data_IF_445086572046
#
_entry.id   IF_445086572046
#
_cell.length_a   1.000
_cell.length_b   1.000
_cell.length_c   1.000
_cell.angle_alpha   90.00
_cell.angle_beta   90.00
_cell.angle_gamma   90.00
#
_symmetry.space_group_name_H-M   'P 1'
#
loop_
_entity.id
_entity.type
_entity.pdbx_description
1 polymer ?
#
# COMPACT_ATOMS: atom_id res chain seq x y z
N UNK A 1 -5.11 24.23 29.05
CA UNK A 1 -6.34 23.76 29.82
C UNK A 1 -7.09 24.93 29.96
N UNK A 2 -7.11 26.23 30.56
CA UNK A 2 -8.01 27.40 30.48
C UNK A 2 -8.73 27.89 29.54
N UNK A 3 -8.03 27.53 28.21
CA UNK A 3 -8.31 27.90 26.54
C UNK A 3 -9.57 26.56 26.34
N UNK A 4 -9.74 25.53 26.35
CA UNK A 4 -10.55 24.68 25.87
C UNK A 4 -11.82 24.73 26.93
N UNK A 5 -11.91 25.49 28.07
CA UNK A 5 -13.00 25.87 28.62
C UNK A 5 -13.84 27.13 28.62
N UNK A 6 -12.75 28.15 27.60
CA UNK A 6 -13.54 29.26 27.65
C UNK A 6 -14.29 29.58 25.77
N UNK A 7 -13.73 28.67 25.05
CA UNK A 7 -14.40 28.65 24.41
C UNK A 7 -14.32 27.20 22.99
N UNK A 8 -14.99 26.35 23.41
CA UNK A 8 -14.87 25.06 22.78
C UNK A 8 -15.22 24.60 21.71
N UNK A 9 -16.22 25.84 20.96
CA UNK A 9 -16.58 25.86 19.72
C UNK A 9 -15.21 25.96 19.17
N UNK A 10 -14.41 26.63 18.98
CA UNK A 10 -13.02 27.39 18.45
C UNK A 10 -12.63 25.83 18.29
N UNK A 11 -12.25 25.57 19.55
CA UNK A 11 -11.38 24.57 20.00
C UNK A 11 -11.61 23.09 19.29
N UNK A 12 -12.81 22.57 18.95
CA UNK A 12 -13.38 21.71 18.23
C UNK A 12 -13.04 21.94 16.88
N UNK A 13 -13.40 23.09 16.26
CA UNK A 13 -13.16 23.41 14.66
C UNK A 13 -11.69 23.05 14.16
N UNK A 14 -10.57 23.19 15.16
CA UNK A 14 -9.69 23.32 14.48
C UNK A 14 -9.32 21.84 15.22
N UNK A 15 -9.57 20.84 16.54
CA UNK A 15 -9.22 19.40 16.10
C UNK A 15 -9.69 18.62 15.12
N UNK A 16 -11.24 19.16 14.32
CA UNK A 16 -11.62 18.55 13.32
C UNK A 16 -10.96 18.78 11.68
N UNK A 17 -10.87 20.13 11.69
CA UNK A 17 -9.62 20.16 10.48
C UNK A 17 -8.52 19.75 10.74
N UNK A 18 -7.70 19.79 11.70
CA UNK A 18 -6.33 18.77 11.41
C UNK A 18 -6.67 17.44 11.27
N UNK A 19 -7.97 16.93 12.36
CA UNK A 19 -8.64 15.27 12.55
C UNK A 19 -9.12 14.83 10.85
N UNK A 20 -9.90 15.98 9.91
CA UNK A 20 -10.12 15.69 8.61
C UNK A 20 -8.36 15.60 7.96
N UNK A 21 -7.57 16.46 7.85
CA UNK A 21 -6.37 16.24 6.93
C UNK A 21 -5.45 15.26 6.95
N UNK A 22 -5.57 14.77 8.59
CA UNK A 22 -4.48 13.67 9.39
C UNK A 22 -5.41 12.22 8.41
N UNK A 23 -6.54 12.41 8.82
CA UNK A 23 -7.49 11.54 8.58
C UNK A 23 -7.47 11.08 6.57
N UNK A 24 -7.22 12.00 5.68
CA UNK A 24 -6.99 11.95 4.37
C UNK A 24 -5.81 11.54 4.23
N UNK A 25 -4.70 11.73 4.95
CA UNK A 25 -3.47 12.06 4.56
C UNK A 25 -3.49 9.97 4.98
N UNK A 26 -3.92 10.03 6.21
CA UNK A 26 -3.73 7.96 6.55
C UNK A 26 -4.46 7.45 5.56
N UNK A 27 -5.98 7.87 5.06
CA UNK A 27 -6.34 7.09 4.48
C UNK A 27 -5.92 6.79 3.21
N UNK A 28 -4.84 7.79 2.00
CA UNK A 28 -4.04 7.15 1.12
C UNK A 28 -2.90 6.99 1.74
N UNK A 29 -2.36 6.77 2.45
CA UNK A 29 -1.19 5.66 2.83
C UNK A 29 -1.33 4.97 3.13
N UNK A 30 -2.88 4.42 3.88
CA UNK A 30 -3.36 2.94 4.35
C UNK A 30 -3.76 2.68 2.99
N UNK A 31 -4.47 2.89 1.75
CA UNK A 31 -4.43 1.99 0.65
C UNK A 31 -3.79 2.40 -0.39
N UNK A 32 -2.51 2.54 -0.34
CA UNK A 32 -1.04 2.95 -1.30
C UNK A 32 -0.44 1.57 -0.45
N UNK A 33 -0.19 1.83 1.04
CA UNK A 33 0.69 0.02 1.76
C UNK A 33 -0.29 -0.77 1.76
N UNK A 34 -1.79 -1.28 1.66
CA UNK A 34 -2.61 -2.11 1.32
C UNK A 34 -1.75 -2.54 -0.15
N UNK A 35 -2.26 -1.76 -1.31
CA UNK A 35 -1.94 -1.92 -2.85
C UNK A 35 -0.40 -2.59 -3.26
N UNK A 36 0.61 -2.13 -2.09
CA UNK A 36 1.75 -3.00 -2.16
C UNK A 36 2.26 -3.93 -1.41
N UNK A 37 1.26 -4.22 -0.34
CA UNK A 37 1.43 -5.69 0.82
C UNK A 37 0.62 -6.13 -0.40
N UNK A 38 -0.24 -6.40 -0.96
CA UNK A 38 -1.21 -7.44 -1.83
C UNK A 38 -0.91 -7.32 -3.37
N UNK A 39 0.16 -6.76 -3.67
CA UNK A 39 1.29 -6.46 -5.03
C UNK A 39 2.49 -7.56 -4.25
N UNK A 40 2.86 -7.57 -3.19
CA UNK A 40 4.24 -8.24 -2.55
C UNK A 40 3.74 -9.99 -2.52
N UNK A 41 2.36 -9.81 -1.97
CA UNK A 41 2.16 -11.03 -1.51
C UNK A 41 1.63 -11.79 -2.75
N UNK A 42 1.38 -11.22 -3.82
CA UNK A 42 0.63 -11.76 -5.52
C UNK A 42 2.23 -12.03 -6.27
N UNK A 43 3.13 -11.34 -6.01
CA UNK A 43 4.31 -11.67 -6.79
C UNK A 43 4.62 -12.78 -6.15
N UNK A 44 4.98 -13.06 -4.80
CA UNK A 44 5.33 -14.30 -4.14
C UNK A 44 4.64 -15.62 -4.17
N UNK A 45 2.79 -15.28 -4.37
CA UNK A 45 2.02 -16.67 -4.84
C UNK A 45 2.96 -17.05 -5.96
N UNK A 46 3.28 -16.18 -6.96
CA UNK A 46 3.79 -16.06 -8.35
C UNK A 46 5.26 -16.80 -8.92
N UNK A 47 5.86 -16.35 -7.46
CA UNK A 47 7.30 -17.17 -7.57
C UNK A 47 7.45 -18.33 -7.24
N UNK A 48 7.02 -18.23 -6.03
CA UNK A 48 7.13 -19.72 -4.73
C UNK A 48 8.94 -20.00 -4.86
N UNK A 49 9.87 -18.77 -4.57
CA UNK A 49 11.26 -18.70 -4.91
C UNK A 49 12.07 -18.80 -6.15
N UNK A 50 10.97 -18.80 -6.83
CA UNK A 50 11.87 -19.16 -8.40
C UNK A 50 12.57 -17.90 -8.75
N UNK A 51 14.18 -18.04 -9.14
CA UNK A 51 14.49 -17.63 -9.32
C UNK A 51 14.72 -16.32 -10.84
N UNK A 52 13.60 -16.82 -12.17
CA UNK A 52 13.53 -15.95 -12.76
C UNK A 52 11.77 -15.95 -13.59
N UNK A 53 11.26 -15.46 -13.61
CA UNK A 53 10.24 -15.43 -14.07
C UNK A 53 9.89 -14.67 -15.85
N UNK A 54 8.98 -15.49 -16.67
CA UNK A 54 8.81 -15.29 -17.97
C UNK A 54 7.86 -15.23 -18.32
N UNK A 55 7.54 -14.16 -18.65
CA UNK A 55 6.20 -13.34 -18.97
C UNK A 55 5.93 -13.08 -20.50
N UNK A 56 4.79 -13.27 -20.64
CA UNK A 56 4.23 -13.37 -21.81
C UNK A 56 4.46 -12.26 -22.52
N UNK A 57 4.31 -12.04 -24.55
CA UNK A 57 4.51 -10.46 -24.77
C UNK A 57 3.85 -9.31 -24.20
N UNK A 58 2.61 -10.01 -24.34
CA UNK A 58 1.28 -9.18 -23.76
C UNK A 58 1.28 -8.64 -22.32
N UNK A 59 2.21 -9.38 -21.65
CA UNK A 59 2.85 -9.08 -19.64
C UNK A 59 1.90 -9.62 -18.84
N UNK A 60 1.69 -9.02 -18.26
CA UNK A 60 1.23 -9.33 -17.09
C UNK A 60 0.54 -8.52 -15.92
N UNK A 61 -0.81 -8.51 -15.59
CA UNK A 61 -1.47 -7.34 -14.61
C UNK A 61 -2.00 -7.82 -13.44
N UNK A 62 -2.09 -6.76 -12.20
CA UNK A 62 -2.83 -6.92 -11.30
C UNK A 62 -4.06 -6.47 -11.54
N UNK A 63 -5.21 -8.17 -11.64
CA UNK A 63 -6.66 -7.94 -11.56
C UNK A 63 -7.30 -7.69 -9.89
N UNK A 64 -7.83 -6.40 -9.85
CA UNK A 64 -8.26 -5.67 -8.41
C UNK A 64 -9.33 -6.77 -7.89
N UNK A 65 -10.04 -7.42 -9.02
CA UNK A 65 -11.43 -8.50 -8.18
C UNK A 65 -11.04 -9.72 -8.28
N UNK A 66 -10.20 -10.31 -8.92
CA UNK A 66 -9.77 -11.75 -8.39
C UNK A 66 -8.37 -11.22 -7.48
N UNK A 67 -8.22 -9.99 -7.06
CA UNK A 67 -6.77 -10.06 -5.96
C UNK A 67 -5.90 -10.47 -6.69
N UNK A 68 -5.52 -11.16 -7.17
CA UNK A 68 -3.84 -11.33 -8.08
C UNK A 68 -3.40 -11.29 -8.89
N UNK A 69 -2.34 -11.80 -9.51
CA UNK A 69 -1.96 -11.60 -10.51
C UNK A 69 -2.01 -12.11 -12.11
N UNK A 70 -2.23 -12.29 -13.25
CA UNK A 70 -3.44 -12.66 -14.11
C UNK A 70 -2.19 -12.34 -15.39
N UNK A 71 -2.27 -13.86 -16.62
CA UNK A 71 -1.36 -13.48 -17.51
C UNK A 71 -1.87 -12.59 -18.83
N UNK A 72 -1.79 -11.84 -19.69
CA UNK A 72 -2.13 -10.80 -20.68
C UNK A 72 -2.69 -12.13 -21.86
N UNK A 73 -1.85 -13.24 -22.09
CA UNK A 73 -1.33 -13.52 -23.19
C UNK A 73 -0.78 -15.23 -22.94
N UNK A 74 -0.78 -15.85 -24.10
CA UNK A 74 0.14 -17.07 -24.10
C UNK A 74 1.38 -17.06 -23.78
N UNK A 75 1.67 -17.95 -22.70
CA UNK A 75 3.04 -18.33 -22.25
C UNK A 75 3.99 -18.48 -22.95
N UNK A 76 5.28 -17.82 -23.18
CA UNK A 76 6.02 -18.02 -24.30
C UNK A 76 6.71 -19.29 -24.59
N UNK A 77 6.78 -19.44 -25.76
CA UNK A 77 7.11 -21.19 -25.99
C UNK A 77 8.92 -20.90 -26.12
N UNK A 78 9.46 -22.44 -24.99
CA UNK A 78 10.56 -22.28 -24.78
C UNK A 78 11.33 -23.56 -24.66
N UNK A 79 12.25 -23.67 -24.62
CA UNK A 79 12.97 -24.87 -24.84
C UNK A 79 14.31 -24.72 -23.42
N UNK A 80 13.94 -25.50 -22.41
CA UNK A 80 14.05 -25.21 -21.69
C UNK A 80 15.74 -26.19 -21.07
N UNK A 81 16.77 -25.33 -21.05
CA UNK A 81 18.66 -25.62 -20.93
C UNK A 81 18.54 -26.85 -20.18
N UNK A 82 19.60 -27.94 -20.10
CA UNK A 82 19.59 -28.35 -19.06
C UNK A 82 20.28 -28.27 -17.97
N UNK A 83 20.16 -28.81 -17.38
CA UNK A 83 20.41 -28.08 -16.05
C UNK A 83 18.96 -27.46 -15.02
N UNK A 84 18.41 -26.67 -15.66
CA UNK A 84 17.59 -25.43 -15.29
C UNK A 84 16.23 -26.27 -14.94
N UNK A 85 15.20 -25.95 -14.16
CA UNK A 85 13.85 -26.66 -14.01
C UNK A 85 13.11 -25.14 -13.87
N UNK A 86 12.24 -25.31 -15.40
CA UNK A 86 11.00 -24.48 -15.69
C UNK A 86 9.72 -25.24 -15.62
N UNK A 87 8.88 -24.33 -15.03
CA UNK A 87 7.49 -24.87 -14.74
C UNK A 87 6.60 -23.93 -15.31
N UNK A 88 5.73 -24.16 -16.43
CA UNK A 88 4.36 -23.32 -17.18
C UNK A 88 3.63 -23.20 -16.08
N UNK A 89 2.78 -22.58 -16.16
CA UNK A 89 2.03 -22.11 -14.96
C UNK A 89 0.51 -21.50 -15.98
N UNK A 90 0.02 -22.34 -16.49
CA UNK A 90 -1.33 -21.37 -16.75
C UNK A 90 -2.14 -20.33 -16.23
N UNK A 91 -2.51 -19.93 -16.54
CA UNK A 91 -3.00 -18.36 -15.39
C UNK A 91 -3.73 -17.55 -16.06
N UNK A 92 -5.30 -17.33 -15.67
CA UNK A 92 -6.17 -16.07 -16.41
C UNK A 92 -7.46 -16.08 -15.46
N UNK A 93 -8.23 -15.52 -15.95
CA UNK A 93 -9.60 -15.05 -15.09
C UNK A 93 -10.40 -16.49 -15.32
N UNK A 94 -11.47 -16.71 -14.11
CA UNK A 94 -12.66 -17.60 -13.89
C UNK A 94 -13.18 -17.17 -13.24
N UNK A 95 -14.93 -17.01 -13.41
CA UNK A 95 -15.93 -16.87 -12.09
C UNK A 95 -16.00 -18.07 -11.85
N UNK A 96 -16.06 -18.01 -10.50
CA UNK A 96 -16.45 -18.83 -8.97
C UNK A 96 -18.09 -18.64 -8.01
N UNK A 97 -19.28 -19.01 -8.44
CA UNK A 97 -20.26 -18.15 -7.83
C UNK A 97 -20.26 -16.43 -8.12
N UNK A 98 -20.58 -15.86 -9.58
CA UNK A 98 -19.88 -14.78 -9.54
C UNK A 98 -18.88 -13.99 -9.34
N UNK A 99 -18.42 -14.66 -8.54
CA UNK A 99 -16.79 -13.83 -8.16
C UNK A 99 -15.87 -13.74 -9.16
N UNK A 100 -15.16 -13.08 -9.32
CA UNK A 100 -13.99 -13.28 -10.28
C UNK A 100 -12.69 -13.65 -9.53
N UNK A 101 -11.60 -14.86 -10.05
CA UNK A 101 -10.64 -15.14 -9.46
C UNK A 101 -9.73 -15.64 -10.73
N UNK A 102 -8.60 -15.58 -9.22
CA UNK A 102 -7.39 -16.32 -10.76
C UNK A 102 -7.54 -17.93 -10.79
N UNK A 103 -7.58 -18.26 -11.86
CA UNK A 103 -7.26 -19.60 -11.76
C UNK A 103 -5.76 -19.70 -12.20
N UNK A 104 -5.13 -21.05 -12.31
CA UNK A 104 -3.62 -21.58 -12.18
C UNK A 104 -3.71 -23.22 -12.64
N UNK A 105 -2.71 -23.49 -13.54
CA UNK A 105 -2.51 -24.74 -13.99
C UNK A 105 -1.33 -25.64 -13.11
N UNK A 106 -1.61 -26.30 -12.12
CA UNK A 106 -0.48 -27.17 -11.52
C UNK A 106 -0.66 -28.27 -12.17
N UNK A 107 0.81 -29.11 -12.58
CA UNK A 107 0.66 -30.47 -13.12
C UNK A 107 0.40 -31.82 -11.70
N UNK A 108 1.03 -31.02 -10.41
CA UNK A 108 1.13 -31.59 -8.96
C UNK A 108 -0.40 -31.73 -8.35
N UNK A 109 -1.11 -31.14 -8.65
CA UNK A 109 -2.90 -30.84 -8.44
C UNK A 109 -3.60 -32.21 -8.89
N UNK A 110 -3.86 -32.76 -8.32
CA UNK A 110 -4.88 -34.09 -8.90
C UNK A 110 -5.89 -33.98 -9.58
N UNK A 111 -6.55 -34.30 -10.90
CA UNK A 111 -7.80 -34.15 -11.22
C UNK A 111 -9.07 -34.61 -10.47
N UNK A 112 -9.99 -33.40 -10.19
CA UNK A 112 -11.55 -33.25 -9.06
C UNK A 112 -10.76 -32.89 -7.95
N UNK A 113 -9.77 -32.26 -8.25
CA UNK A 113 -9.16 -31.46 -6.90
C UNK A 113 -8.89 -29.98 -7.04
N UNK A 114 -9.40 -28.89 -6.49
CA UNK A 114 -9.04 -27.13 -6.23
C UNK A 114 -8.27 -26.97 -4.95
N UNK A 115 -7.24 -26.56 -5.12
CA UNK A 115 -6.41 -26.24 -3.84
C UNK A 115 -6.46 -24.74 -4.35
N UNK A 116 -6.91 -23.77 -2.99
CA UNK A 116 -7.43 -22.44 -2.56
C UNK A 116 -6.31 -21.94 -2.05
N UNK A 117 -5.66 -21.21 -2.07
CA UNK A 117 -5.07 -19.99 -0.90
C UNK A 117 -6.18 -20.03 0.18
N UNK A 118 -5.75 -19.45 1.19
CA UNK A 118 -6.55 -19.65 2.53
C UNK A 118 -7.24 -18.16 2.48
N UNK A 119 -6.74 -17.27 1.96
CA UNK A 119 -7.65 -15.69 1.54
C UNK A 119 -8.68 -16.03 0.37
N UNK A 120 -8.53 -16.86 -0.72
CA UNK A 120 -9.77 -17.29 -1.70
C UNK A 120 -10.83 -17.77 -0.64
N UNK A 121 -10.27 -18.63 -0.12
CA UNK A 121 -11.43 -19.96 1.03
C UNK A 121 -12.16 -19.19 1.74
N UNK A 122 -11.65 -18.03 2.25
CA UNK A 122 -12.20 -16.88 3.15
C UNK A 122 -13.36 -15.99 2.58
N UNK A 123 -12.74 -15.77 1.15
CA UNK A 123 -13.51 -14.69 0.23
C UNK A 123 -14.30 -15.60 -0.77
N UNK A 124 -14.54 -16.89 -0.63
CA UNK A 124 -15.86 -17.44 -1.41
C UNK A 124 -16.01 -18.45 -0.57
N UNK A 125 -16.08 -17.66 1.03
CA UNK A 125 -16.79 -18.47 1.92
C UNK A 125 -16.32 -20.40 1.58
N UNK A 126 -15.50 -21.08 1.56
CA UNK A 126 -15.94 -22.59 1.89
C UNK A 126 -14.82 -22.92 2.47
N UNK A 127 -14.57 -24.18 3.09
CA UNK A 127 -14.03 -24.88 3.53
C UNK A 127 -13.17 -25.69 3.10
N UNK A 128 -11.84 -26.24 3.88
CA UNK A 128 -11.30 -27.56 3.30
C UNK A 128 -12.40 -28.92 3.23
N UNK A 129 -12.31 -29.80 2.35
CA UNK A 129 -13.42 -30.76 1.85
C UNK A 129 -14.94 -30.59 1.01
N UNK A 130 -14.98 -29.07 1.11
CA UNK A 130 -16.25 -28.43 0.26
C UNK A 130 -15.99 -29.25 -1.45
N UNK A 131 -17.11 -28.88 -1.77
CA UNK A 131 -17.35 -29.27 -3.43
C UNK A 131 -17.63 -27.76 -3.60
N UNK A 132 -16.51 -27.51 -4.80
CA UNK A 132 -16.93 -26.62 -5.68
C UNK A 132 -17.38 -26.89 -7.53
N UNK A 133 -17.93 -26.41 -7.79
CA UNK A 133 -18.08 -26.16 -9.68
C UNK A 133 -17.09 -25.49 -10.34
N UNK A 134 -16.29 -25.86 -11.54
CA UNK A 134 -14.91 -25.23 -11.88
C UNK A 134 -15.34 -25.59 -13.49
N UNK A 135 -15.28 -24.87 -14.78
CA UNK A 135 -15.34 -25.37 -15.74
C UNK A 135 -16.51 -26.64 -16.08
N UNK A 136 -17.13 -26.58 -15.34
CA UNK A 136 -18.26 -27.81 -15.11
C UNK A 136 -17.61 -29.41 -14.78
N UNK A 137 -17.03 -28.83 -14.14
CA UNK A 137 -16.23 -30.27 -13.11
C UNK A 137 -16.68 -29.87 -11.46
N UNK A 138 -17.04 -30.63 -10.70
CA UNK A 138 -17.34 -30.68 -9.57
C UNK A 138 -15.44 -31.02 -8.84
N UNK A 139 -15.20 -29.92 -8.19
CA UNK A 139 -14.04 -30.20 -7.55
C UNK A 139 -13.58 -30.33 -5.92
N UNK A 140 -13.16 -31.18 -4.96
CA UNK A 140 -12.85 -31.22 -3.31
C UNK A 140 -11.85 -30.08 -3.63
N UNK A 141 -12.65 -29.33 -2.47
CA UNK A 141 -11.77 -28.22 -1.99
C UNK A 141 -10.67 -28.56 -1.12
N UNK A 142 -9.18 -28.12 -1.44
CA UNK A 142 -7.86 -28.10 -0.38
C UNK A 142 -7.82 -26.77 -0.65
N UNK A 143 -7.44 -26.40 0.51
CA UNK A 143 -6.75 -25.02 1.23
C UNK A 143 -5.06 -25.39 1.41
N UNK A 144 -4.56 -24.40 0.94
CA UNK A 144 -2.86 -24.49 0.40
C UNK A 144 -2.37 -23.48 0.52
N UNK A 145 -1.61 -22.32 1.17
CA UNK A 145 -1.23 -21.27 1.02
C UNK A 145 -1.64 -20.34 1.39
N UNK A 146 -1.70 -18.93 1.15
CA UNK A 146 -1.92 -17.38 1.67
C UNK A 146 -2.39 -16.76 0.25
N UNK A 147 -2.34 -16.79 -0.93
CA UNK A 147 -2.94 -16.66 -1.91
C UNK A 147 -3.74 -16.43 -2.22
N UNK A 148 -4.30 -15.54 -3.55
CA UNK A 148 -5.76 -15.35 -4.22
C UNK A 148 -6.01 -16.05 -5.42
N UNK A 149 -5.44 -17.31 -5.71
CA UNK A 149 -5.49 -17.33 -6.82
C UNK A 149 -6.13 -19.21 -6.43
N UNK A 150 -6.57 -19.68 -7.36
CA UNK A 150 -7.02 -21.28 -7.11
C UNK A 150 -6.10 -22.31 -8.22
N UNK A 151 -5.71 -23.34 -7.97
CA UNK A 151 -4.66 -24.35 -8.69
C UNK A 151 -5.53 -25.35 -8.73
N UNK A 152 -5.87 -25.34 -10.19
CA UNK A 152 -6.52 -26.70 -10.69
C UNK A 152 -4.75 -27.79 -11.44
N UNK A 153 -5.40 -28.83 -11.65
CA UNK A 153 -4.95 -29.89 -12.73
C UNK A 153 -4.29 -29.04 -13.96
N UNK A 154 -3.62 -28.76 -14.43
CA UNK A 154 -3.36 -28.26 -15.60
C UNK A 154 -4.44 -28.45 -16.88
N UNK A 155 -4.88 -30.07 -17.42
CA UNK A 155 -5.79 -30.19 -18.37
C UNK A 155 -7.42 -29.32 -17.85
N UNK A 156 -7.42 -28.97 -16.83
CA UNK A 156 -8.70 -28.03 -16.18
C UNK A 156 -8.25 -26.90 -16.76
N UNK A 157 -7.13 -26.29 -16.39
CA UNK A 157 -7.03 -25.08 -16.30
C UNK A 157 -6.84 -24.49 -17.86
N UNK A 158 -6.02 -25.36 -18.80
CA UNK A 158 -5.98 -25.68 -20.39
C UNK A 158 -7.63 -25.31 -20.95
N UNK A 159 -8.54 -25.69 -20.27
CA UNK A 159 -10.18 -25.89 -21.11
C UNK A 159 -10.78 -24.16 -20.51
N UNK A 160 -10.32 -23.78 -19.58
CA UNK A 160 -10.40 -22.53 -18.99
C UNK A 160 -10.38 -21.68 -19.38
N UNK A 161 -8.91 -21.21 -19.15
CA UNK A 161 -7.71 -20.19 -19.59
C UNK A 161 -7.31 -20.12 -20.65
N UNK A 162 -7.50 -21.62 -21.50
CA UNK A 162 -6.19 -21.17 -22.85
C UNK A 162 -4.78 -21.79 -22.55
N UNK A 163 -4.53 -20.68 -23.18
CA UNK A 163 -3.01 -21.20 -23.51
C UNK A 163 -2.27 -19.87 -22.52
N UNK A 164 -2.85 -18.80 -22.27
CA UNK A 164 -2.54 -18.05 -21.22
C UNK A 164 -2.11 -18.22 -20.19
N UNK A 165 -0.88 -17.13 -19.55
CA UNK A 165 0.34 -18.27 -18.64
C UNK A 165 1.82 -17.23 -19.15
N UNK A 166 2.56 -17.82 -17.95
CA UNK A 166 4.05 -17.31 -17.74
C UNK A 166 4.90 -18.58 -17.23
N UNK A 167 5.76 -18.68 -16.98
CA UNK A 167 7.12 -19.83 -16.44
C UNK A 167 7.30 -19.24 -15.56
N UNK A 168 7.65 -19.67 -14.36
CA UNK A 168 8.47 -19.85 -13.37
C UNK A 168 9.82 -20.72 -13.49
N UNK A 169 11.32 -20.41 -13.22
CA UNK A 169 12.42 -21.09 -13.17
C UNK A 169 13.07 -20.43 -12.32
N UNK A 170 13.49 -21.93 -11.94
CA UNK A 170 14.11 -22.39 -10.82
C UNK A 170 15.83 -22.63 -11.35
N UNK A 171 16.93 -21.92 -10.76
CA UNK A 171 18.33 -22.16 -11.35
C UNK A 171 18.61 -23.41 -10.97
N UNK A 172 19.95 -24.37 -11.31
CA UNK A 172 20.71 -24.97 -11.09
C UNK A 172 20.88 -25.58 -9.53
N UNK A 173 20.96 -26.21 -9.04
CA UNK A 173 21.55 -26.52 -7.59
C UNK A 173 22.42 -25.94 -7.01
N UNK A 174 22.52 -25.02 -6.10
CA UNK A 174 23.73 -24.08 -6.30
C UNK A 174 24.17 -22.79 -6.59
N UNK A 175 23.73 -22.78 -8.13
CA UNK A 175 23.45 -21.89 -8.57
C UNK A 175 22.02 -20.13 -8.03
N UNK A 176 21.68 -20.91 -7.00
CA UNK A 176 20.27 -20.13 -7.27
C UNK A 176 20.50 -18.13 -6.52
N UNK A 177 21.64 -18.01 -6.37
CA UNK A 177 22.03 -16.41 -5.95
C UNK A 177 23.06 -16.37 -6.84
N UNK A 178 23.20 -16.92 -8.32
CA UNK A 178 23.94 -15.86 -9.19
C UNK A 178 23.35 -14.94 -9.55
N UNK A 179 23.77 -13.85 -9.57
CA UNK A 179 23.37 -12.12 -10.55
C UNK A 179 22.83 -12.55 -12.02
N UNK A 180 23.81 -13.96 -12.56
CA UNK A 180 24.19 -13.78 -13.98
C UNK A 180 22.95 -14.26 -14.76
N UNK A 181 22.35 -14.96 -13.92
CA UNK A 181 20.99 -16.03 -14.15
C UNK A 181 20.46 -15.71 -15.07
N UNK A 182 19.78 -14.85 -15.45
CA UNK A 182 18.88 -14.26 -16.08
C UNK A 182 20.01 -13.81 -17.56
N UNK A 183 20.94 -13.81 -17.79
CA UNK A 183 21.67 -13.18 -18.56
C UNK A 183 22.22 -15.00 -19.47
N UNK A 184 22.27 -15.78 -18.75
CA UNK A 184 22.64 -16.98 -19.35
C UNK A 184 21.18 -17.56 -19.91
N UNK A 185 20.18 -17.56 -18.85
CA UNK A 185 19.27 -18.35 -19.17
C UNK A 185 18.06 -17.62 -20.52
N UNK A 186 18.18 -15.98 -20.12
CA UNK A 186 17.76 -15.18 -21.56
C UNK A 186 18.55 -15.52 -22.64
N UNK A 187 19.79 -15.57 -22.78
CA UNK A 187 20.71 -15.97 -23.75
C UNK A 187 20.63 -17.55 -24.56
N UNK A 188 20.35 -18.33 -23.48
CA UNK A 188 19.52 -19.74 -24.26
C UNK A 188 18.26 -20.06 -24.49
N UNK A 189 17.37 -18.90 -24.55
CA UNK A 189 15.92 -19.39 -24.91
C UNK A 189 15.60 -17.81 -25.79
N UNK A 190 16.27 -17.24 -26.10
CA UNK A 190 16.37 -15.76 -27.06
C UNK A 190 15.32 -14.73 -26.60
N UNK A 191 15.47 -14.53 -25.38
CA UNK A 191 14.73 -13.69 -24.51
C UNK A 191 15.13 -12.20 -23.81
N UNK A 192 14.73 -10.93 -23.76
CA UNK A 192 15.29 -9.99 -23.14
C UNK A 192 14.72 -10.38 -21.88
N UNK A 193 16.06 -9.86 -20.93
CA UNK A 193 16.03 -9.47 -19.80
C UNK A 193 15.78 -8.80 -19.05
N UNK A 194 15.55 -8.34 -17.83
CA UNK A 194 15.38 -7.03 -16.82
C UNK A 194 15.37 -7.55 -15.60
N UNK A 195 15.68 -7.08 -14.44
CA UNK A 195 15.25 -7.29 -13.25
C UNK A 195 14.88 -5.81 -12.47
N UNK A 196 14.54 -4.86 -13.58
CA UNK A 196 13.66 -3.84 -13.48
C UNK A 196 12.13 -4.00 -13.44
N UNK A 197 11.03 -4.01 -12.71
CA UNK A 197 9.74 -4.78 -12.71
C UNK A 197 8.69 -3.77 -13.61
N UNK A 198 9.40 -2.33 -13.67
CA UNK A 198 8.93 -1.10 -14.49
C UNK A 198 9.27 -1.19 -15.93
N UNK A 199 9.65 -2.13 -16.58
CA UNK A 199 9.78 -2.41 -17.49
C UNK A 199 8.66 -3.45 -18.16
N UNK A 200 8.08 -2.44 -19.19
CA UNK A 200 7.37 -4.24 -19.96
C UNK A 200 7.21 -4.61 -21.15
N UNK A 201 7.16 -5.87 -21.63
CA UNK A 201 7.15 -6.68 -22.92
C UNK A 201 7.42 -5.95 -23.54
N UNK A 202 8.13 -6.08 -25.16
CA UNK A 202 7.51 -5.66 -26.23
C UNK A 202 6.38 -6.71 -26.67
N UNK A 203 5.52 -5.34 -27.24
CA UNK A 203 4.44 -6.12 -26.96
C UNK A 203 4.33 -7.31 -29.11
N UNK A 204 5.42 -6.18 -29.96
CA UNK A 204 5.66 -7.60 -30.58
C UNK A 204 6.73 -8.90 -30.63
N UNK A 205 7.28 -8.69 -29.34
CA UNK A 205 7.99 -9.49 -28.50
C UNK A 205 7.56 -11.03 -28.62
N UNK A 206 8.28 -11.76 -28.39
CA UNK A 206 8.26 -13.09 -27.52
C UNK A 206 8.02 -13.53 -26.42
N UNK A 207 8.55 -12.19 -25.53
CA UNK A 207 8.00 -12.46 -23.81
C UNK A 207 9.30 -11.45 -23.51
N UNK A 208 9.09 -11.50 -22.39
CA UNK A 208 10.53 -11.02 -20.98
C UNK A 208 10.47 -12.16 -20.12
N UNK A 209 12.03 -11.80 -19.56
CA UNK A 209 12.38 -12.32 -18.55
C UNK A 209 12.77 -11.22 -17.25
N UNK A 210 11.50 -11.41 -16.41
CA UNK A 210 12.31 -10.68 -14.95
C UNK A 210 13.08 -11.77 -14.18
N UNK A 211 13.98 -10.94 -13.66
CA UNK A 211 15.28 -11.36 -12.94
C UNK A 211 15.23 -10.63 -11.36
N UNK A 212 14.46 -11.99 -10.40
CA UNK A 212 14.17 -11.57 -9.28
C UNK A 212 15.35 -11.64 -8.28
N UNK A 213 16.89 -12.32 -8.52
CA UNK A 213 17.79 -12.42 -7.44
C UNK A 213 18.29 -11.48 -8.14
N UNK A 214 18.79 -10.83 -9.54
CA UNK A 214 19.88 -9.82 -10.05
C UNK A 214 19.23 -8.20 -9.66
N UNK A 215 19.96 -7.42 -10.66
CA UNK A 215 19.71 -6.08 -9.95
C UNK A 215 20.59 -5.19 -9.00
N UNK A 216 20.22 -3.85 -8.82
CA UNK A 216 21.39 -2.92 -7.94
C UNK A 216 19.91 -2.80 -7.05
N UNK A 217 20.34 -2.65 -5.77
CA UNK A 217 20.06 -1.75 -4.83
C UNK A 217 19.82 -2.56 -3.40
N UNK A 218 18.84 -2.02 -2.37
CA UNK A 218 18.92 -3.02 -1.07
C UNK A 218 17.15 -3.35 -0.89
N UNK A 219 16.73 -3.21 -2.28
CA UNK A 219 15.32 -3.60 -2.13
C UNK A 219 15.23 -5.04 -3.14
N UNK A 220 14.46 -6.01 -2.74
CA UNK A 220 14.52 -7.72 -3.42
C UNK A 220 12.87 -7.34 -4.71
N UNK A 221 13.02 -8.34 -5.52
CA UNK A 221 12.27 -7.78 -6.74
C UNK A 221 10.70 -7.59 -6.29
N UNK A 222 10.18 -8.57 -5.63
CA UNK A 222 9.17 -8.64 -4.92
C UNK A 222 8.39 -7.23 -4.37
N UNK A 223 9.50 -6.26 -3.73
CA UNK A 223 9.16 -5.10 -2.92
C UNK A 223 9.51 -4.03 -4.02
N UNK A 224 10.37 -4.38 -4.80
CA UNK A 224 10.50 -3.48 -5.99
C UNK A 224 9.10 -3.19 -7.42
N UNK A 225 8.54 -4.59 -7.43
CA UNK A 225 7.37 -4.80 -7.84
C UNK A 225 6.21 -4.10 -7.11
N UNK A 226 6.11 -3.91 -5.57
CA UNK A 226 5.45 -4.10 -5.10
C UNK A 226 4.90 -1.98 -5.21
N UNK A 227 6.36 -1.63 -4.79
CA UNK A 227 6.49 -0.19 -5.13
C UNK A 227 5.57 0.59 -6.54
N UNK A 228 6.15 -0.56 -7.28
CA UNK A 228 4.99 0.26 -8.46
C UNK A 228 3.29 -0.03 -7.82
N UNK A 229 3.01 -0.57 -7.42
CA UNK A 229 1.36 -0.43 -7.24
C UNK A 229 0.75 0.79 -6.38
N UNK A 230 1.78 0.81 -5.07
CA UNK A 230 1.79 1.79 -3.93
C UNK A 230 2.23 3.19 -4.70
N UNK A 231 3.05 3.50 -5.83
CA UNK A 231 3.46 4.67 -6.76
C UNK A 231 1.95 5.01 -7.00
N UNK A 232 1.54 4.30 -7.89
CA UNK A 232 0.45 4.16 -8.90
C UNK A 232 -0.91 5.01 -7.74
N UNK A 233 -1.20 4.73 -6.58
CA UNK A 233 -2.18 5.46 -5.54
C UNK A 233 -1.58 6.81 -5.02
N UNK A 234 -0.44 6.97 -4.80
CA UNK A 234 0.03 8.03 -4.35
C UNK A 234 0.04 9.25 -5.51
N UNK A 235 0.26 8.86 -7.13
CA UNK A 235 0.34 9.50 -7.79
C UNK A 235 -1.33 9.96 -8.53
N UNK A 236 -1.90 8.79 -8.05
CA UNK A 236 -3.58 9.40 -8.48
C UNK A 236 -4.81 10.76 -8.15
N UNK A 237 -5.43 10.60 -8.41
CA UNK A 237 -6.40 11.85 -7.98
C UNK A 237 -6.44 12.04 -6.80
N UNK A 238 -6.33 10.55 -5.79
CA UNK A 238 -6.72 10.33 -4.39
C UNK A 238 -5.49 10.81 -4.13
N UNK A 239 -4.43 10.51 -4.10
CA UNK A 239 -3.24 11.34 -3.50
C UNK A 239 -2.88 12.60 -3.73
N UNK A 240 -3.74 13.47 -4.95
CA UNK A 240 -3.79 14.76 -4.87
C UNK A 240 -4.55 15.63 -4.05
N UNK A 241 -6.30 14.61 -3.71
CA UNK A 241 -7.11 15.30 -2.73
C UNK A 241 -6.14 15.26 -1.98
N UNK A 242 -5.59 14.28 -1.08
CA UNK A 242 -4.60 14.09 0.16
C UNK A 242 -4.10 14.75 0.17
N UNK A 243 -3.17 15.48 -0.60
CA UNK A 243 -1.98 16.64 -0.39
C UNK A 243 -2.45 17.90 -0.21
N UNK A 244 -3.60 18.20 -0.68
CA UNK A 244 -4.54 19.70 -1.06
C UNK A 244 -4.95 19.90 0.18
N UNK A 245 -6.11 18.43 1.11
CA UNK A 245 -6.35 17.80 1.99
C UNK A 245 -5.28 18.34 3.35
N UNK A 246 -4.38 17.72 3.42
CA UNK A 246 -3.06 18.51 4.19
C UNK A 246 -2.88 19.88 4.54
N UNK A 247 -2.32 20.65 3.01
CA UNK A 247 -1.95 21.58 3.38
C UNK A 247 -3.42 22.73 3.68
N UNK A 248 -4.29 22.60 3.39
CA UNK A 248 -5.88 23.23 3.83
C UNK A 248 -5.94 22.76 5.39
N UNK A 249 -5.58 21.85 6.00
CA UNK A 249 -5.85 21.37 6.91
C UNK A 249 -4.65 22.12 8.42
N UNK A 250 -3.50 22.05 7.57
CA UNK A 250 -1.98 23.42 7.77
C UNK A 250 -2.47 24.79 8.57
N UNK A 251 -3.43 25.05 6.70
CA UNK A 251 -4.10 26.61 7.27
C UNK A 251 -4.45 26.64 8.14
N UNK A 252 -5.79 25.69 8.32
CA UNK A 252 -6.72 25.61 9.20
C UNK A 252 -6.09 25.87 10.32
N UNK A 253 -5.11 25.04 10.91
CA UNK A 253 -4.59 24.33 12.16
C UNK A 253 -3.75 26.35 12.43
N UNK A 254 -2.84 26.51 11.87
CA UNK A 254 -2.23 27.56 12.11
C UNK A 254 -3.29 29.10 12.27
N UNK A 255 -4.34 29.00 11.28
CA UNK A 255 -5.20 30.69 11.17
C UNK A 255 -5.92 30.40 12.82
N UNK A 256 -6.18 29.23 13.54
CA UNK A 256 -6.72 29.08 14.56
C UNK A 256 -5.93 29.51 15.84
N UNK A 257 -4.74 28.51 15.31
CA UNK A 257 -3.86 29.07 16.86
C UNK A 257 -3.16 30.54 16.43
N UNK A 258 -3.43 31.19 15.94
CA UNK A 258 -3.05 32.63 15.27
C UNK A 258 -4.16 32.99 15.93
N UNK A 259 -5.70 33.31 15.76
CA UNK A 259 -6.78 33.62 16.64
C UNK A 259 -6.79 33.30 18.28
N UNK A 260 -6.35 32.26 18.37
CA UNK A 260 -6.55 31.99 19.92
C UNK A 260 -5.41 32.94 20.43
N UNK A 261 -4.22 33.09 20.27
CA UNK A 261 -3.33 33.82 21.07
C UNK A 261 -3.23 35.18 20.46
N UNK A 262 -4.28 35.73 19.36
CA UNK A 262 -4.45 37.07 19.42
C UNK A 262 -5.60 37.65 20.68
N UNK A 263 -6.46 36.51 20.86
CA UNK A 263 -7.54 36.66 22.17
C UNK A 263 -7.02 37.10 23.36
N UNK A 264 -6.10 36.08 23.85
CA UNK A 264 -5.43 36.05 24.72
C UNK A 264 -3.93 37.14 24.69
N UNK A 265 -3.40 37.74 23.85
CA UNK A 265 -2.63 39.13 23.57
C UNK A 265 -2.24 39.76 24.81
N UNK A 266 -3.21 40.49 25.55
CA UNK A 266 -3.62 40.89 26.91
C UNK A 266 -2.49 40.51 28.53
N UNK A 267 -3.15 38.96 27.78
CA UNK A 267 -2.91 38.17 29.05
C UNK A 267 -0.94 37.97 28.48
N UNK A 268 -0.74 37.50 27.90
CA UNK A 268 0.68 37.44 27.54
C UNK A 268 1.50 38.94 27.74
N UNK A 269 0.55 40.31 26.90
CA UNK A 269 1.74 41.58 27.42
C UNK A 269 1.81 41.39 29.01
N UNK A 270 1.21 41.31 30.21
CA UNK A 270 1.13 41.41 31.33
C UNK A 270 2.54 40.28 31.80
N UNK A 271 2.34 38.69 31.55
CA UNK A 271 3.52 37.54 31.71
C UNK A 271 5.00 37.92 31.04
N UNK A 272 5.20 38.80 30.02
CA UNK A 272 6.08 39.30 29.09
C UNK A 272 6.97 40.20 30.15
N UNK A 273 5.84 41.56 30.25
CA UNK A 273 6.40 42.72 31.23
C UNK A 273 6.68 42.43 32.86
N UNK A 274 6.52 40.69 33.09
CA UNK A 274 6.99 40.65 34.84
C UNK A 274 8.39 39.42 33.74
N UNK A 275 8.56 39.31 32.54
CA UNK A 275 9.56 38.10 32.38
C UNK A 275 9.75 36.95 32.41
N UNK A 276 8.24 36.48 32.27
CA UNK A 276 7.88 35.32 32.30
C UNK A 276 7.61 34.56 31.20
N UNK A 277 8.08 35.27 29.74
CA UNK A 277 8.26 34.91 28.02
C UNK A 277 8.18 33.66 27.77
N UNK A 278 8.91 32.89 28.56
CA UNK A 278 9.59 31.67 28.06
C UNK A 278 8.44 30.81 29.12
N UNK A 279 7.77 30.92 29.97
CA UNK A 279 7.03 29.30 30.68
C UNK A 279 5.59 29.73 29.67
N UNK A 280 5.29 31.19 29.72
CA UNK A 280 4.12 31.48 28.39
C UNK A 280 4.38 30.72 26.60
N UNK A 281 5.73 30.27 26.24
CA UNK A 281 5.88 29.79 25.32
C UNK A 281 5.37 28.17 25.67
N UNK A 282 6.14 27.90 26.73
CA UNK A 282 6.18 26.25 26.95
C UNK A 282 4.60 25.88 27.35
N UNK A 283 3.73 26.60 27.75
CA UNK A 283 2.36 26.39 28.15
C UNK A 283 1.41 26.31 26.31
N UNK A 284 1.88 27.44 26.05
CA UNK A 284 1.39 27.37 24.51
C UNK A 284 2.02 26.02 23.64
N UNK A 285 3.17 25.74 23.97
CA UNK A 285 3.23 24.62 23.26
C UNK A 285 2.70 23.00 23.29
N UNK A 286 2.84 22.87 24.95
CA UNK A 286 1.91 21.83 25.57
C UNK A 286 0.63 21.40 25.30
N UNK A 287 -0.10 22.79 24.83
CA UNK A 287 -2.00 23.27 24.32
C UNK A 287 -2.01 22.64 22.81
N UNK A 288 -0.99 23.45 22.31
CA UNK A 288 -0.40 22.73 20.64
C UNK A 288 -0.89 21.46 20.40
N UNK A 289 0.34 20.84 21.66
CA UNK A 289 0.49 19.16 21.58
C UNK A 289 -0.31 18.40 21.95
N UNK A 290 -1.27 18.94 22.95
CA UNK A 290 -2.27 18.07 23.17
C UNK A 290 -3.61 18.06 22.39
N UNK A 291 -3.39 19.23 21.71
CA UNK A 291 -4.91 19.54 19.89
C UNK A 291 -4.23 18.67 19.33
N UNK A 292 -3.30 18.65 18.64
CA UNK A 292 -2.59 17.84 17.85
C UNK A 292 -2.62 16.35 18.18
N UNK A 293 -2.38 15.78 19.57
CA UNK A 293 -2.36 14.23 19.92
C UNK A 293 -3.87 13.76 20.02
N UNK A 294 -4.72 15.02 20.12
CA UNK A 294 -6.20 14.34 19.97
C UNK A 294 -6.94 14.26 18.70
N UNK A 295 -6.33 15.54 17.73
CA UNK A 295 -6.60 15.18 16.39
C UNK A 295 -5.76 13.80 16.01
N UNK A 296 -4.66 13.59 16.09
CA UNK A 296 -4.47 12.77 15.30
C UNK A 296 -4.79 11.47 15.70
N UNK A 297 -5.58 10.41 17.03
CA UNK A 297 -6.07 10.09 17.28
C UNK A 297 -7.32 9.92 16.97
N UNK A 298 -8.39 11.22 16.52
CA UNK A 298 -9.60 10.96 15.27
C UNK A 298 -9.49 11.21 14.46
N UNK A 299 -8.11 11.35 14.15
CA UNK A 299 -8.38 11.21 12.37
C UNK A 299 -7.86 10.30 11.99
N UNK A 300 -6.59 9.30 12.75
CA UNK A 300 -6.52 8.51 12.49
C UNK A 300 -7.20 6.90 12.13
N UNK A 301 -8.27 7.33 13.61
CA UNK A 301 -9.13 6.15 14.29
C UNK A 301 -10.78 6.29 12.52
N UNK A 302 -10.59 7.72 12.27
CA UNK A 302 -11.17 7.85 11.55
C UNK A 302 -11.40 7.37 9.92
N UNK A 303 -9.43 7.63 9.85
CA UNK A 303 -9.33 6.74 8.47
C UNK A 303 -8.99 5.14 8.80
N UNK A 304 -8.44 4.68 9.57
CA UNK A 304 -9.07 3.35 9.61
C UNK A 304 -10.71 2.55 9.26
N UNK A 305 -11.83 3.45 10.31
CA UNK A 305 -12.92 3.08 9.93
C UNK A 305 -13.35 3.50 8.39
N UNK A 306 -13.06 4.64 8.00
CA UNK A 306 -13.43 5.18 6.48
C UNK A 306 -12.99 4.14 5.23
N UNK A 307 -11.77 3.58 5.60
CA UNK A 307 -11.04 2.28 4.86
C UNK A 307 -11.48 1.16 4.42
N UNK A 308 -11.96 0.56 5.86
CA UNK A 308 -12.70 -0.34 6.86
C UNK A 308 -14.09 -0.95 5.94
N UNK A 309 -14.71 0.13 5.78
CA UNK A 309 -15.85 0.43 5.76
C UNK A 309 -16.59 0.46 4.08
N UNK A 310 -15.21 1.41 3.06
CA UNK A 310 -15.61 1.59 2.37
C UNK A 310 -15.02 0.76 1.24
N UNK A 311 -13.47 0.33 1.52
CA UNK A 311 -12.55 -0.80 0.72
C UNK A 311 -12.24 -1.84 1.59
N UNK A 312 -13.02 -2.88 2.15
CA UNK A 312 -12.54 -3.58 3.14
C UNK A 312 -11.97 -4.85 2.56
N UNK A 313 -11.77 -4.80 1.41
CA UNK A 313 -10.52 -5.88 0.25
C UNK A 313 -9.30 -5.78 0.40
N UNK A 314 -8.99 -4.62 0.33
CA UNK A 314 -7.87 -4.30 1.06
C UNK A 314 -7.37 -3.63 2.12
N UNK A 315 -8.19 -3.81 3.56
CA UNK A 315 -8.34 -3.30 4.45
C UNK A 315 -7.32 -3.64 5.78
N UNK A 316 -5.88 -3.80 5.99
CA UNK A 316 -4.92 -4.32 6.63
C UNK A 316 -4.89 -3.56 7.84
N UNK A 317 -4.66 -4.19 9.01
CA UNK A 317 -3.94 -3.64 10.32
C UNK A 317 -2.96 -2.95 10.08
N UNK A 318 -2.10 -3.41 9.37
CA UNK A 318 -0.68 -3.43 9.21
C UNK A 318 -0.69 -2.67 7.97
N UNK A 319 -1.43 -1.79 7.16
CA UNK A 319 -0.84 -0.99 6.58
C UNK A 319 -1.36 0.45 7.03
N UNK A 320 -2.56 0.37 8.01
CA UNK A 320 -3.45 1.28 8.67
C UNK A 320 -2.16 1.50 9.91
N UNK A 321 -1.65 0.25 10.56
CA UNK A 321 -0.91 1.18 11.74
C UNK A 321 0.47 1.56 10.86
N UNK A 322 1.16 1.40 9.99
CA UNK A 322 2.45 1.71 9.20
C UNK A 322 1.69 3.31 8.58
N UNK A 323 1.08 3.54 7.65
CA UNK A 323 0.14 4.94 7.65
C UNK A 323 0.29 5.77 9.02
N UNK A 324 -0.53 5.09 10.14
CA UNK A 324 -0.51 5.68 11.58
C UNK A 324 0.62 6.46 11.68
N UNK A 325 1.13 5.84 11.89
CA UNK A 325 2.93 5.79 12.53
C UNK A 325 3.99 7.14 11.93
N UNK A 326 3.72 6.61 10.09
CA UNK A 326 4.83 7.47 9.32
C UNK A 326 3.45 9.44 9.88
N UNK A 327 2.52 9.36 10.07
CA UNK A 327 1.62 10.71 10.45
C UNK A 327 2.15 11.26 11.41
N UNK A 328 2.48 9.97 12.45
CA UNK A 328 2.94 10.41 14.29
C UNK A 328 4.28 10.96 13.93
N UNK A 329 4.69 10.49 12.86
CA UNK A 329 6.51 10.81 13.15
C UNK A 329 6.25 12.65 12.78
N UNK A 330 5.25 13.23 11.91
CA UNK A 330 5.16 14.57 11.70
C UNK A 330 5.01 15.25 12.73
N UNK A 331 4.15 15.04 13.99
CA UNK A 331 3.35 15.56 14.96
C UNK A 331 4.25 16.86 15.31
N UNK A 332 5.76 16.05 15.89
CA UNK A 332 6.62 16.76 16.67
C UNK A 332 7.08 18.20 15.79
N UNK A 333 7.00 17.90 14.41
CA UNK A 333 7.43 19.35 13.94
C UNK A 333 6.44 20.14 13.89
N UNK A 334 5.26 20.09 13.24
CA UNK A 334 4.04 20.08 13.64
C UNK A 334 3.82 21.16 14.35
N UNK A 335 3.36 20.10 15.86
CA UNK A 335 3.47 21.06 17.28
C UNK A 335 4.22 22.22 17.07
N UNK A 336 5.90 22.39 16.98
CA UNK A 336 5.92 23.04 17.14
C UNK A 336 6.28 24.62 16.12
N UNK A 337 5.97 24.21 14.47
CA UNK A 337 5.98 25.14 13.57
C UNK A 337 4.42 26.23 14.43
N UNK A 338 3.35 25.61 14.55
CA UNK A 338 2.47 25.80 14.95
C UNK A 338 2.05 26.52 16.11
N UNK A 339 3.14 26.61 17.24
CA UNK A 339 3.00 26.68 18.52
C UNK A 339 4.21 27.79 18.23
N UNK A 340 5.08 27.89 17.20
CA UNK A 340 6.11 29.01 17.44
C UNK A 340 5.89 30.28 16.79
N UNK A 341 5.21 29.64 15.34
CA UNK A 341 4.77 30.63 14.75
C UNK A 341 4.01 32.11 14.97
N UNK A 342 2.44 31.86 15.66
CA UNK A 342 1.96 32.66 16.38
C UNK A 342 3.21 33.55 17.46
N UNK A 343 3.48 32.68 18.51
CA UNK A 343 4.17 33.46 19.33
C UNK A 343 6.07 34.45 19.31
N UNK A 344 6.04 34.04 18.10
CA UNK A 344 7.31 34.90 17.77
C UNK A 344 6.44 36.02 17.04
N UNK A 345 5.56 35.81 16.45
CA UNK A 345 5.05 37.64 16.02
C UNK A 345 4.65 38.18 16.92
N UNK A 346 4.13 37.92 17.70
CA UNK A 346 3.63 38.40 19.14
C UNK A 346 4.89 39.01 20.25
N UNK A 347 5.74 37.83 20.15
CA UNK A 347 7.18 38.57 20.64
C UNK A 347 7.92 39.74 20.35
N UNK A 348 7.51 40.17 18.75
CA UNK A 348 8.17 41.23 18.23
C UNK A 348 7.55 42.29 18.61
N UNK A 349 6.36 42.47 19.45
CA UNK A 349 5.54 43.48 19.66
C UNK A 349 6.19 44.18 20.78
N UNK A 350 6.14 45.30 20.65
CA UNK A 350 6.34 45.93 22.11
C UNK A 350 5.24 45.82 23.66
N UNK A 351 5.75 45.47 24.29
CA UNK A 351 5.07 45.13 25.71
C UNK A 351 4.33 46.11 26.10
N UNK A 352 3.80 47.38 25.58
CA UNK A 352 2.99 48.84 26.40
C UNK A 352 1.99 48.46 24.42
N UNK A 353 2.05 47.98 23.21
CA UNK A 353 1.22 47.70 22.69
C UNK A 353 0.54 46.59 22.50
N UNK A 354 0.70 45.50 23.72
CA UNK A 354 0.25 44.49 23.60
C UNK A 354 -1.24 44.94 24.22
N UNK A 355 -0.82 45.82 25.59
CA UNK A 355 -1.60 46.69 26.63
C UNK A 355 -2.66 47.53 25.84
N UNK A 356 -2.26 48.31 24.97
CA UNK A 356 -2.54 49.53 24.08
C UNK A 356 -3.66 49.54 23.54
N UNK A 357 -4.48 48.59 22.97
CA UNK A 357 -5.49 48.40 21.72
C UNK A 357 -6.85 48.28 22.62
N UNK A 358 -7.44 49.73 22.30
CA UNK A 358 -8.42 49.42 22.29
C UNK A 358 -10.00 48.70 22.01
#
# INVERSE_FOLDING_TARGET
MANIRRRPERFVLSVLGIALAIACVTVVRTVSASFAITGADSVDDVLGGAQLWVVPAAGVHYDSDAQALVADGPAPELTVPPGWTATRVLSGLTQIDGQSVSLRGNDEVPSGTAVLGSALAERLGVQPGDRMELGGQSLIVRVEGTGQSVRVATPLAHSIVGDNGWWTVFAPPGDEKRRDLAQIFGAAVDLDTTADPSVMPDPNGHGLIYDTVGGTGPLDFEQKFSALFSGQVTSSTLGLISTIGLGLGFVIAVSSFLAAVQERRREFGIMSSIGLADEVLYFFLVESMVVFIVAYLVGVLAAGAAVALVIPSIATPTAWLQAAGMVAAFLPAMAIVCALIPVHRLLQQRPVALLGDR
#
